data_IF_761530146727
#
_entry.id   IF_761530146727
#
_cell.length_a   1.000
_cell.length_b   1.000
_cell.length_c   1.000
_cell.angle_alpha   90.00
_cell.angle_beta   90.00
_cell.angle_gamma   90.00
#
_symmetry.space_group_name_H-M   'P 1'
#
loop_
_entity.id
_entity.type
_entity.pdbx_description
1 polymer ?
#
# COMPACT_ATOMS: atom_id res chain seq x y z
N UNK A 1 3.68 -0.98 43.76
CA UNK A 1 3.84 -2.25 43.40
C UNK A 1 3.14 -2.27 41.72
N UNK A 2 3.53 -2.33 40.79
CA UNK A 2 2.71 -2.52 39.59
C UNK A 2 2.22 -3.84 39.36
N UNK A 3 1.49 -4.07 39.01
CA UNK A 3 0.28 -5.85 38.88
C UNK A 3 0.51 -6.38 37.71
N UNK A 4 1.17 -6.93 37.74
CA UNK A 4 1.81 -8.06 36.56
C UNK A 4 0.69 -8.70 36.11
N UNK A 5 -0.38 -8.27 34.76
CA UNK A 5 -0.88 -9.28 34.06
C UNK A 5 -0.75 -9.98 32.99
N UNK A 6 -0.60 -11.50 33.71
CA UNK A 6 -0.49 -12.31 32.43
C UNK A 6 -1.42 -13.28 32.39
N UNK A 7 -1.78 -12.59 30.44
CA UNK A 7 -2.33 -13.17 29.47
C UNK A 7 -2.29 -14.50 29.00
N UNK A 8 -2.71 -16.11 29.87
CA UNK A 8 -2.65 -17.11 28.78
C UNK A 8 -3.33 -17.25 27.47
N UNK A 9 -4.47 -16.42 27.63
CA UNK A 9 -5.24 -16.57 25.83
C UNK A 9 -5.41 -15.17 25.32
N UNK A 10 -5.14 -15.70 23.96
CA UNK A 10 -5.25 -14.32 23.15
C UNK A 10 -6.66 -13.44 23.34
N UNK A 11 -7.16 -12.43 22.53
CA UNK A 11 -8.53 -12.12 23.13
C UNK A 11 -9.19 -12.17 21.99
N UNK A 12 -10.04 -13.21 21.95
CA UNK A 12 -10.40 -13.65 20.67
C UNK A 12 -11.82 -12.94 20.61
N UNK A 13 -12.43 -11.96 19.72
CA UNK A 13 -13.59 -11.65 19.59
C UNK A 13 -14.59 -12.29 18.42
N UNK A 14 -15.00 -13.28 19.35
CA UNK A 14 -16.53 -14.02 19.25
C UNK A 14 -17.55 -13.53 18.19
N UNK A 15 -17.26 -12.96 17.01
CA UNK A 15 -18.65 -12.31 16.09
C UNK A 15 -19.81 -13.87 15.65
N UNK A 16 -20.17 -13.24 15.55
CA UNK A 16 -21.66 -14.15 15.29
C UNK A 16 -21.64 -14.40 13.90
N UNK A 17 -21.46 -15.32 12.95
CA UNK A 17 -21.86 -15.22 12.30
C UNK A 17 -19.90 -15.58 11.20
N UNK A 18 -19.87 -15.87 10.07
CA UNK A 18 -18.76 -16.32 9.29
C UNK A 18 -18.91 -15.50 8.09
N UNK A 19 -18.09 -15.24 7.21
CA UNK A 19 -18.18 -14.86 5.65
C UNK A 19 -18.26 -16.13 4.77
N UNK A 20 -19.10 -15.82 3.81
CA UNK A 20 -19.05 -17.29 2.83
C UNK A 20 -17.62 -17.02 2.00
N UNK A 21 -17.22 -18.60 1.66
CA UNK A 21 -16.37 -18.80 1.23
C UNK A 21 -16.29 -18.85 -0.34
N UNK A 22 -16.65 -17.99 -0.65
CA UNK A 22 -17.37 -17.45 -1.96
C UNK A 22 -16.40 -15.96 -2.66
N UNK A 23 -16.04 -16.37 -3.79
CA UNK A 23 -14.89 -15.39 -4.35
C UNK A 23 -16.31 -14.74 -5.17
N UNK A 24 -16.37 -13.30 -5.51
CA UNK A 24 -17.33 -12.83 -6.40
C UNK A 24 -16.74 -11.65 -6.98
N UNK A 25 -16.65 -11.36 -8.58
CA UNK A 25 -16.17 -10.66 -9.04
C UNK A 25 -16.81 -9.50 -8.99
N UNK A 26 -16.28 -8.04 -7.94
CA UNK A 26 -16.75 -6.79 -8.17
C UNK A 26 -16.33 -6.06 -9.47
N UNK A 27 -17.85 -5.16 -9.20
CA UNK A 27 -17.64 -4.34 -10.10
C UNK A 27 -16.53 -3.28 -10.41
N UNK A 28 -15.85 -3.07 -11.44
CA UNK A 28 -14.97 -1.97 -11.89
C UNK A 28 -15.00 -0.38 -11.50
N UNK A 29 -14.76 -0.06 -10.96
CA UNK A 29 -15.01 0.98 -10.69
C UNK A 29 -14.47 2.16 -11.93
N UNK A 30 -15.25 3.44 -12.56
CA UNK A 30 -13.94 4.03 -13.08
C UNK A 30 -13.36 5.17 -12.68
N UNK A 31 -13.07 5.18 -11.27
CA UNK A 31 -12.82 6.35 -10.26
C UNK A 31 -11.85 5.60 -9.05
N UNK A 32 -10.54 5.84 -9.20
CA UNK A 32 -9.91 5.50 -8.04
C UNK A 32 -9.27 6.70 -6.99
N UNK A 33 -8.67 6.38 -5.61
CA UNK A 33 -8.01 7.42 -5.46
C UNK A 33 -7.30 6.72 -4.42
N UNK A 34 -6.00 7.90 -4.55
CA UNK A 34 -4.97 6.90 -3.50
C UNK A 34 -5.13 8.10 -2.18
N UNK A 35 -5.23 7.65 -1.19
CA UNK A 35 -5.15 9.16 -0.05
C UNK A 35 -3.68 8.53 1.26
N UNK A 36 -2.87 9.36 1.07
CA UNK A 36 -1.93 9.14 2.07
C UNK A 36 -2.26 8.54 2.99
N UNK A 37 -3.51 9.04 3.94
CA UNK A 37 -3.67 9.41 5.59
C UNK A 37 -4.16 7.29 5.72
N UNK A 38 -4.32 6.63 4.89
CA UNK A 38 -4.07 4.75 4.85
C UNK A 38 -3.65 4.50 4.87
N UNK A 39 -2.24 5.20 5.25
CA UNK A 39 -1.14 4.60 5.80
C UNK A 39 -0.12 5.48 6.60
N UNK A 40 -0.35 4.74 7.98
CA UNK A 40 0.17 5.07 9.10
C UNK A 40 1.61 6.05 9.05
N UNK A 41 2.16 7.19 9.93
CA UNK A 41 3.35 7.76 9.85
C UNK A 41 3.69 8.19 8.33
N UNK A 42 3.19 8.28 7.15
CA UNK A 42 3.90 8.63 6.26
C UNK A 42 3.15 10.47 5.82
N UNK A 43 4.95 10.84 5.40
CA UNK A 43 4.51 12.13 5.07
C UNK A 43 4.78 12.40 3.57
N UNK A 44 3.74 12.08 3.20
CA UNK A 44 3.33 12.31 1.50
C UNK A 44 4.03 13.61 0.48
N UNK A 45 4.42 13.30 -0.42
CA UNK A 45 5.84 13.89 -1.39
C UNK A 45 5.05 13.55 -2.70
N UNK A 46 3.87 14.40 -3.36
CA UNK A 46 3.70 14.08 -4.58
C UNK A 46 5.11 13.99 -5.60
N UNK A 47 4.67 12.63 -6.45
CA UNK A 47 5.30 12.35 -7.41
C UNK A 47 4.65 12.85 -8.96
N UNK A 48 3.45 13.12 -8.65
CA UNK A 48 2.79 13.36 -10.25
C UNK A 48 1.85 14.64 -10.06
N UNK A 49 1.20 15.12 -10.83
CA UNK A 49 0.93 16.30 -11.70
C UNK A 49 -0.59 16.01 -11.86
N UNK A 50 -1.76 17.08 -12.02
CA UNK A 50 -3.07 16.96 -12.12
C UNK A 50 -3.02 17.10 -13.88
N UNK A 51 -3.69 16.30 -14.74
CA UNK A 51 -3.44 15.77 -16.07
C UNK A 51 -2.11 14.47 -16.86
N UNK A 52 -1.38 13.89 -15.34
CA UNK A 52 -0.74 12.94 -15.90
C UNK A 52 -1.25 11.30 -15.60
N UNK A 53 -0.35 11.38 -17.41
CA UNK A 53 -1.03 9.81 -17.40
C UNK A 53 -0.11 8.61 -16.97
N UNK A 54 -1.00 7.57 -15.84
CA UNK A 54 -0.11 6.73 -14.99
C UNK A 54 -0.17 5.12 -16.06
N UNK A 55 0.76 4.57 -15.99
CA UNK A 55 0.47 2.96 -16.23
C UNK A 55 0.15 2.25 -14.64
N UNK A 56 -0.34 1.38 -14.26
CA UNK A 56 -0.77 0.30 -13.08
C UNK A 56 1.07 0.05 -12.91
N UNK A 57 1.06 0.41 -11.41
CA UNK A 57 2.04 0.46 -10.80
C UNK A 57 3.19 1.88 -10.89
N UNK A 58 2.73 2.89 -11.77
CA UNK A 58 3.89 4.04 -11.52
C UNK A 58 3.33 4.87 -10.64
N UNK A 59 4.41 5.39 -9.90
CA UNK A 59 4.80 6.05 -8.31
C UNK A 59 3.49 7.37 -8.59
N UNK A 60 2.85 7.18 -7.42
CA UNK A 60 1.76 8.77 -7.07
C UNK A 60 2.31 9.56 -6.10
N UNK A 61 3.23 9.48 -5.12
CA UNK A 61 3.41 9.16 -4.11
C UNK A 61 4.30 8.86 -2.60
N UNK A 62 5.26 9.19 -2.58
CA UNK A 62 6.46 8.73 -2.04
C UNK A 62 6.68 9.55 -0.34
N UNK A 63 6.86 8.80 0.96
CA UNK A 63 7.21 9.31 1.52
C UNK A 63 8.64 10.03 2.05
N UNK A 64 8.47 11.42 2.41
CA UNK A 64 9.35 12.35 2.56
C UNK A 64 10.58 11.85 3.64
N UNK A 65 10.25 11.22 4.98
CA UNK A 65 10.91 10.82 5.25
C UNK A 65 11.84 9.53 4.79
N UNK A 66 11.67 8.39 3.65
CA UNK A 66 12.21 7.89 3.27
C UNK A 66 11.70 7.72 1.59
N UNK A 67 12.27 8.34 0.96
CA UNK A 67 12.24 8.38 -0.80
C UNK A 67 12.12 7.29 -1.79
N UNK A 68 12.57 6.21 -0.83
CA UNK A 68 12.52 4.94 -1.59
C UNK A 68 11.19 3.89 -1.36
N UNK A 69 10.43 4.59 -0.59
CA UNK A 69 9.05 3.93 -0.51
C UNK A 69 8.19 4.83 -1.01
N UNK A 70 8.14 4.47 -1.77
CA UNK A 70 6.77 4.31 -3.18
C UNK A 70 5.27 4.06 -2.43
N UNK A 71 4.65 4.91 -3.25
CA UNK A 71 3.24 4.09 -2.95
C UNK A 71 2.66 4.60 -4.54
N UNK A 72 2.21 3.32 -5.05
CA UNK A 72 1.75 3.25 -6.76
C UNK A 72 0.29 3.16 -6.95
N UNK A 73 0.05 3.38 -8.15
CA UNK A 73 -1.52 3.72 -8.92
C UNK A 73 -1.72 2.29 -8.92
N UNK A 74 -2.99 1.66 -8.49
CA UNK A 74 -3.36 -0.12 -8.56
C UNK A 74 -4.14 -0.02 -10.33
N UNK A 75 -4.25 1.33 -11.08
CA UNK A 75 -4.83 1.33 -12.32
C UNK A 75 -3.85 2.45 -12.99
N UNK A 76 -4.02 1.61 -14.32
CA UNK A 76 -3.79 2.88 -15.56
C UNK A 76 -4.54 4.23 -15.63
N UNK A 77 -4.03 5.54 -16.52
CA UNK A 77 -5.33 6.73 -15.95
C UNK A 77 -4.71 7.50 -15.94
N UNK A 78 -5.61 8.36 -15.97
CA UNK A 78 -5.00 10.24 -16.11
C UNK A 78 -5.73 10.63 -14.28
N UNK A 79 -4.52 11.31 -13.58
CA UNK A 79 -4.70 12.01 -12.67
C UNK A 79 -5.59 13.34 -13.16
N UNK A 80 -7.05 13.21 -12.09
CA UNK A 80 -7.92 14.09 -12.65
C UNK A 80 -7.73 15.25 -11.69
N UNK A 81 -7.59 14.86 -10.29
CA UNK A 81 -7.30 15.85 -9.68
C UNK A 81 -6.77 15.24 -7.96
N UNK A 82 -6.01 16.49 -7.36
CA UNK A 82 -5.09 16.34 -6.14
C UNK A 82 -5.95 17.08 -5.80
N UNK A 83 -6.64 16.60 -4.30
CA UNK A 83 -7.47 16.96 -3.10
C UNK A 83 -6.97 17.97 -2.05
N UNK A 84 -6.41 18.73 -1.94
CA UNK A 84 -5.88 19.07 -0.51
C UNK A 84 -6.71 19.78 0.13
N UNK A 85 -6.07 19.75 1.73
CA UNK A 85 -6.37 20.45 2.82
C UNK A 85 -5.55 21.33 3.68
N UNK A 86 -6.28 21.61 4.45
CA UNK A 86 -5.31 22.70 5.42
C UNK A 86 -3.86 22.27 5.24
N UNK A 87 -3.33 23.76 5.62
CA UNK A 87 -1.29 23.41 5.45
C UNK A 87 -0.82 22.66 4.67
N UNK A 88 -1.73 22.65 3.18
CA UNK A 88 -2.03 22.05 1.92
C UNK A 88 -1.51 20.06 1.91
N UNK A 89 -1.82 19.53 3.21
CA UNK A 89 -2.01 18.21 3.03
C UNK A 89 -2.37 17.71 1.48
N UNK A 90 -1.92 16.99 1.84
CA UNK A 90 -2.85 15.81 0.16
C UNK A 90 -3.71 14.78 1.24
N UNK A 91 -4.81 15.10 0.67
CA UNK A 91 -6.24 14.46 1.25
C UNK A 91 -6.47 13.42 0.34
N UNK A 92 -6.66 13.46 -0.75
CA UNK A 92 -6.64 12.22 -1.78
C UNK A 92 -5.76 12.46 -3.61
N UNK A 93 -5.42 11.82 -4.04
CA UNK A 93 -5.14 11.35 -5.61
C UNK A 93 -6.21 10.83 -6.24
N UNK A 94 -6.86 11.37 -7.06
CA UNK A 94 -7.95 10.82 -7.55
C UNK A 94 -7.67 10.29 -9.20
N UNK A 95 -7.81 9.07 -9.77
CA UNK A 95 -6.98 9.21 -10.81
C UNK A 95 -8.35 8.28 -11.37
N UNK A 96 -8.82 8.54 -12.51
CA UNK A 96 -9.77 8.08 -13.84
C UNK A 96 -9.01 6.96 -14.65
N UNK A 97 -9.44 5.35 -14.39
CA UNK A 97 -9.26 4.49 -14.69
C UNK A 97 -9.30 4.32 -16.44
N UNK A 98 -8.24 4.14 -17.46
CA UNK A 98 -8.04 3.48 -18.10
C UNK A 98 -9.25 2.73 -18.81
N UNK A 99 -10.41 2.16 -19.93
CA UNK A 99 -11.14 1.03 -20.07
C UNK A 99 -10.42 0.01 -20.11
N UNK A 100 -8.76 -0.36 -20.72
CA UNK A 100 -7.99 -1.02 -20.65
C UNK A 100 -6.80 -0.63 -19.73
N UNK A 101 -6.27 -1.70 -18.77
CA UNK A 101 -5.11 -1.12 -18.01
C UNK A 101 -4.01 -1.48 -18.54
N UNK A 102 -3.33 -0.67 -18.29
CA UNK A 102 -1.70 -0.86 -18.62
C UNK A 102 -0.94 -1.08 -17.63
N UNK A 103 0.17 -1.89 -17.47
CA UNK A 103 0.81 -1.95 -16.06
C UNK A 103 2.54 -1.51 -16.30
N UNK A 104 3.24 -1.31 -15.78
CA UNK A 104 4.06 -0.89 -15.54
C UNK A 104 5.12 -2.54 -15.54
N UNK A 105 6.22 -2.91 -16.25
CA UNK A 105 6.96 -4.05 -16.06
C UNK A 105 8.53 -3.78 -14.95
N UNK A 106 7.94 -4.66 -14.50
CA UNK A 106 9.62 -4.98 -13.31
C UNK A 106 10.37 -5.86 -13.83
N UNK A 107 11.98 -5.76 -14.03
CA UNK A 107 13.07 -6.93 -14.30
C UNK A 107 12.62 -8.20 -13.00
N UNK A 108 12.01 -9.44 -14.27
CA UNK A 108 12.18 -10.19 -12.95
C UNK A 108 13.69 -10.81 -12.24
N UNK A 109 13.75 -11.49 -10.80
CA UNK A 109 14.43 -12.02 -10.39
C UNK A 109 14.32 -13.59 -10.44
N UNK A 110 15.23 -13.99 -10.43
CA UNK A 110 15.61 -16.16 -10.12
C UNK A 110 15.55 -16.12 -8.64
N UNK A 111 14.50 -16.24 -8.03
CA UNK A 111 14.21 -16.56 -6.35
C UNK A 111 15.45 -17.41 -6.30
N UNK A 112 15.59 -18.40 -6.79
CA UNK A 112 17.09 -19.48 -6.54
C UNK A 112 18.48 -18.78 -5.95
N UNK A 113 18.88 -17.71 -7.02
CA UNK A 113 20.14 -17.10 -6.86
C UNK A 113 19.69 -15.85 -6.59
N UNK A 114 18.66 -15.11 -6.38
CA UNK A 114 18.38 -13.81 -6.04
C UNK A 114 19.05 -13.38 -4.56
N UNK A 115 20.09 -12.36 -4.10
CA UNK A 115 20.33 -11.88 -2.66
C UNK A 115 19.16 -11.04 -2.27
N UNK A 116 19.55 -11.10 -1.01
CA UNK A 116 17.92 -10.42 -0.02
C UNK A 116 18.31 -8.91 -0.41
N UNK A 117 19.23 -8.12 -0.89
CA UNK A 117 19.58 -6.81 -1.02
C UNK A 117 18.32 -6.47 -2.49
N UNK A 118 18.98 -7.31 -3.58
CA UNK A 118 18.22 -6.94 -4.90
C UNK A 118 16.56 -7.30 -4.64
N UNK A 119 16.32 -8.80 -3.86
CA UNK A 119 14.52 -8.53 -3.46
C UNK A 119 14.21 -7.32 -3.58
N UNK A 120 14.99 -6.84 -1.88
CA UNK A 120 14.40 -5.71 -1.16
C UNK A 120 13.92 -4.46 -2.11
N UNK A 121 15.34 -4.52 -3.06
CA UNK A 121 15.44 -3.08 -3.81
C UNK A 121 14.17 -3.12 -5.26
N UNK A 122 14.25 -4.57 -5.44
CA UNK A 122 12.56 -4.25 -6.17
C UNK A 122 11.49 -4.25 -5.82
N UNK A 123 11.35 -4.75 -4.30
CA UNK A 123 9.86 -4.44 -3.67
C UNK A 123 9.99 -3.07 -3.34
N UNK A 124 10.87 -2.30 -2.86
CA UNK A 124 10.88 -0.77 -3.16
C UNK A 124 10.17 -0.17 -4.57
N UNK A 125 11.19 -0.59 -5.34
CA UNK A 125 10.75 0.39 -6.88
C UNK A 125 9.44 -0.26 -7.25
N UNK A 126 8.89 -1.67 -7.00
CA UNK A 126 7.65 -1.76 -7.38
C UNK A 126 6.55 -1.23 -6.64
N UNK A 127 6.82 -0.95 -5.30
CA UNK A 127 5.91 -0.12 -4.42
C UNK A 127 4.81 -1.09 -3.60
N UNK A 128 5.60 -1.87 -3.54
CA UNK A 128 4.82 -3.73 -2.94
C UNK A 128 5.46 -3.21 -1.22
N UNK A 129 6.70 -2.79 -1.26
CA UNK A 129 7.26 -2.51 0.34
C UNK A 129 6.62 -1.53 1.32
N UNK A 130 5.38 -0.86 1.21
CA UNK A 130 4.28 -0.55 1.84
C UNK A 130 3.42 -1.27 2.63
N UNK A 131 3.26 -2.62 1.89
CA UNK A 131 1.92 -3.68 2.09
C UNK A 131 2.79 -4.87 3.01
N UNK A 132 3.90 -4.97 2.28
CA UNK A 132 4.68 -6.20 3.30
C UNK A 132 4.99 -5.40 4.67
N UNK A 133 5.83 -4.37 5.10
CA UNK A 133 5.74 -3.66 6.20
C UNK A 133 4.21 -3.26 7.27
N UNK A 134 3.27 -3.86 6.54
CA UNK A 134 1.78 -3.40 6.87
C UNK A 134 1.39 -5.46 7.47
N UNK A 135 2.27 -6.15 7.06
CA UNK A 135 1.95 -7.68 8.10
C UNK A 135 2.55 -7.79 8.87
N UNK A 136 3.88 -7.41 9.53
CA UNK A 136 4.05 -6.78 10.94
C UNK A 136 3.42 -6.20 11.89
N UNK A 137 2.02 -5.54 11.57
CA UNK A 137 1.17 -5.46 12.47
C UNK A 137 0.31 -6.13 13.03
N UNK A 138 0.41 -7.95 12.40
CA UNK A 138 -0.27 -8.71 12.48
C UNK A 138 0.28 -10.05 13.38
N UNK A 139 1.75 -9.76 13.34
CA UNK A 139 2.19 -10.90 14.02
C UNK A 139 2.32 -10.42 15.71
N UNK A 140 2.61 -11.45 16.50
CA UNK A 140 2.59 -11.90 17.73
C UNK A 140 4.15 -11.15 18.10
N UNK A 141 4.50 -10.44 19.37
CA UNK A 141 5.48 -10.55 19.87
C UNK A 141 6.23 -11.27 19.50
N UNK A 142 5.90 -12.67 19.88
CA UNK A 142 6.72 -13.97 19.04
C UNK A 142 7.41 -14.05 18.52
N UNK A 143 6.81 -13.42 17.01
CA UNK A 143 7.21 -13.81 15.70
C UNK A 143 8.65 -13.12 15.58
N UNK A 144 8.74 -11.70 16.46
CA UNK A 144 9.71 -10.86 16.44
C UNK A 144 11.03 -11.64 17.53
N UNK A 145 11.49 -12.71 17.49
CA UNK A 145 11.75 -13.02 18.51
C UNK A 145 12.92 -14.31 18.26
N UNK A 146 12.85 -14.76 16.67
CA UNK A 146 13.34 -15.45 15.90
C UNK A 146 14.35 -14.66 15.25
#
# INVERSE_FOLDING_TARGET
MSKEIRISKGLDIRLLGAATHSITDAIKSNFYALRPDDFHGVIPKLAVKVGAKLKAGETVFFDKANEAIKFVTPVSGEVLEIKRGEKRRILEVKIKADKKISYKTHKTLSLKSAQADAIKALLLDSGCWPFICLLYTSPSPRDLRK
#
